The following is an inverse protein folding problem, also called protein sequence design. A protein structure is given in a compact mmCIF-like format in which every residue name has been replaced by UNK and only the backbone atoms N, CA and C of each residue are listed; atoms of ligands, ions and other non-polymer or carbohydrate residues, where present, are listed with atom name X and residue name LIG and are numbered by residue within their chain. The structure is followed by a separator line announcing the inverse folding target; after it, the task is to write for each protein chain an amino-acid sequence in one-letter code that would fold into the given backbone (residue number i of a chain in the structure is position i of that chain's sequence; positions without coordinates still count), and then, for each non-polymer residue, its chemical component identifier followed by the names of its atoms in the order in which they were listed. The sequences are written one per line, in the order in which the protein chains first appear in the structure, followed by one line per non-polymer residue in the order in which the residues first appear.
data_IF_629728034816
#
_entry.id   IF_629728034816
#
_cell.length_a   1.000
_cell.length_b   1.000
_cell.length_c   1.000
_cell.angle_alpha   90.00
_cell.angle_beta   90.00
_cell.angle_gamma   90.00
#
_symmetry.space_group_name_H-M   'P 1'
#
loop_
_entity.id
_entity.type
_entity.pdbx_description
1 polymer ?
#
# COMPACT_ATOMS: atom_id res chain seq x y z
N UNK A 1 14.58 -15.82 -2.34
CA UNK A 1 14.79 -16.38 -1.05
C UNK A 1 15.39 -17.07 -0.90
N UNK A 2 16.25 -17.43 -0.13
CA UNK A 2 17.67 -18.44 0.56
C UNK A 2 17.55 -19.00 1.75
N UNK A 3 17.95 -19.18 2.72
CA UNK A 3 17.75 -19.52 3.95
C UNK A 3 18.59 -18.37 4.68
N UNK A 4 19.66 -17.73 3.82
CA UNK A 4 20.00 -16.52 4.49
C UNK A 4 19.10 -15.32 4.71
N UNK A 5 17.80 -15.18 4.42
CA UNK A 5 16.73 -14.36 4.98
C UNK A 5 15.98 -14.53 5.90
N UNK A 6 16.15 -16.01 6.80
CA UNK A 6 15.61 -15.69 8.02
C UNK A 6 16.40 -15.20 9.07
N UNK A 7 17.39 -15.36 9.02
CA UNK A 7 18.13 -14.26 10.25
C UNK A 7 18.69 -12.64 9.83
N UNK A 8 18.50 -12.05 8.24
CA UNK A 8 18.53 -11.02 8.24
C UNK A 8 17.01 -10.58 8.73
N UNK A 9 15.79 -11.22 8.98
CA UNK A 9 14.93 -10.28 9.22
C UNK A 9 14.88 -10.75 10.87
N UNK A 10 15.88 -11.69 11.97
CA UNK A 10 16.08 -11.41 13.09
C UNK A 10 16.39 -10.96 13.97
N UNK A 11 17.87 -10.21 13.14
CA UNK A 11 18.78 -9.42 13.12
C UNK A 11 19.22 -8.68 12.77
N UNK A 12 18.55 -7.97 11.98
CA UNK A 12 18.52 -6.92 10.60
C UNK A 12 17.93 -5.60 11.56
N UNK A 13 16.41 -5.63 12.76
CA UNK A 13 16.24 -4.89 13.57
C UNK A 13 17.26 -4.26 14.81
N UNK A 14 18.33 -4.58 14.84
CA UNK A 14 18.98 -4.74 15.71
C UNK A 14 20.30 -3.76 15.22
N UNK A 15 20.43 -3.75 13.89
CA UNK A 15 21.04 -3.40 13.14
C UNK A 15 20.94 -2.02 12.30
N UNK A 16 19.62 -1.75 12.27
CA UNK A 16 19.10 -0.49 11.88
C UNK A 16 18.83 -0.98 10.52
N UNK A 17 18.85 -2.29 10.23
CA UNK A 17 17.89 -2.50 9.04
C UNK A 17 16.56 -2.28 8.92
N UNK A 18 16.18 -1.69 7.65
CA UNK A 18 14.75 -2.05 7.20
C UNK A 18 14.37 -2.77 6.12
N UNK A 19 14.25 -4.03 6.35
CA UNK A 19 12.76 -4.66 5.00
C UNK A 19 11.86 -4.81 4.92
N UNK A 20 11.92 -4.54 3.58
CA UNK A 20 10.59 -4.74 3.12
C UNK A 20 10.17 -5.18 1.87
N UNK A 21 9.52 -6.37 2.09
CA UNK A 21 9.77 -7.44 1.16
C UNK A 21 8.20 -7.26 0.15
N UNK A 22 8.29 -7.08 -0.91
CA UNK A 22 6.94 -7.68 -1.99
C UNK A 22 6.53 -8.80 -2.37
N UNK A 23 5.72 -9.80 -2.03
CA UNK A 23 5.02 -10.60 -2.47
C UNK A 23 3.50 -10.66 -3.35
N UNK A 24 3.43 -11.64 -3.93
CA UNK A 24 2.11 -11.72 -4.30
C UNK A 24 1.32 -12.20 -4.13
N UNK A 25 1.53 -13.83 -3.38
CA UNK A 25 0.89 -14.55 -2.79
C UNK A 25 1.68 -15.69 -1.46
N UNK A 26 0.93 -15.75 -0.68
CA UNK A 26 1.48 -16.53 0.41
C UNK A 26 2.14 -17.82 -0.25
N UNK A 27 1.67 -18.38 -1.06
CA UNK A 27 2.02 -19.80 -1.70
C UNK A 27 3.48 -19.97 -2.26
N UNK A 28 3.66 -18.42 -3.38
CA UNK A 28 4.71 -18.16 -3.27
C UNK A 28 5.98 -17.74 -2.34
N UNK A 29 5.67 -17.62 -1.76
CA UNK A 29 6.59 -17.47 -0.20
C UNK A 29 6.88 -19.03 0.15
N UNK A 30 5.89 -19.30 0.61
CA UNK A 30 6.04 -21.51 0.81
C UNK A 30 6.89 -22.09 0.01
N UNK A 31 6.57 -22.06 -1.46
CA UNK A 31 7.34 -22.66 -2.85
C UNK A 31 8.83 -22.34 -3.06
N UNK A 32 9.08 -21.04 -2.01
CA UNK A 32 10.41 -20.69 -2.60
C UNK A 32 10.80 -21.03 -0.93
N UNK A 33 10.67 -21.24 0.36
CA UNK A 33 11.31 -22.21 1.49
C UNK A 33 11.03 -23.43 2.02
N UNK A 34 10.03 -24.07 1.13
CA UNK A 34 9.71 -25.22 1.39
C UNK A 34 9.22 -26.26 2.44
N UNK A 35 9.04 -25.29 3.20
CA UNK A 35 8.31 -25.51 4.01
C UNK A 35 7.13 -24.25 5.01
N UNK A 36 5.83 -24.85 5.32
CA UNK A 36 4.96 -23.83 5.58
C UNK A 36 5.33 -23.49 6.93
N UNK A 37 6.03 -24.32 7.61
CA UNK A 37 6.13 -23.84 9.04
C UNK A 37 6.89 -22.29 9.01
N UNK A 38 8.07 -22.42 8.51
CA UNK A 38 9.08 -21.15 8.09
C UNK A 38 8.55 -20.12 7.59
N UNK A 39 7.64 -20.50 6.39
CA UNK A 39 6.93 -19.57 5.58
C UNK A 39 6.11 -18.38 6.57
N UNK A 40 5.03 -18.98 7.94
CA UNK A 40 4.83 -18.43 8.46
C UNK A 40 5.29 -17.96 9.40
N UNK A 41 6.38 -18.31 10.03
CA UNK A 41 7.40 -17.45 11.08
C UNK A 41 8.12 -16.60 10.36
N UNK A 42 8.15 -16.01 9.06
CA UNK A 42 8.93 -15.35 8.14
C UNK A 42 7.97 -13.99 8.02
N UNK A 43 6.50 -14.78 7.91
CA UNK A 43 5.43 -13.43 7.82
C UNK A 43 5.16 -13.08 8.80
N UNK A 44 4.85 -13.74 10.35
CA UNK A 44 4.86 -13.31 11.59
C UNK A 44 6.16 -12.33 12.00
N UNK A 45 7.08 -12.43 11.47
CA UNK A 45 8.31 -11.31 11.90
C UNK A 45 8.28 -10.06 11.09
N UNK A 46 7.53 -9.91 10.59
CA UNK A 46 6.90 -8.64 9.73
C UNK A 46 5.54 -7.61 10.90
N UNK A 47 6.45 -7.02 11.42
CA UNK A 47 5.55 -5.92 12.26
C UNK A 47 4.02 -5.16 11.64
N UNK A 48 4.90 -4.82 10.50
CA UNK A 48 3.96 -4.19 9.15
C UNK A 48 3.71 -5.02 7.70
N UNK A 49 1.79 -5.05 7.87
CA UNK A 49 1.36 -5.97 6.63
C UNK A 49 0.60 -4.80 6.08
N UNK A 50 0.79 -4.57 4.46
CA UNK A 50 0.46 -3.59 3.69
C UNK A 50 -0.19 -4.54 2.74
N UNK A 51 -1.24 -4.88 2.47
CA UNK A 51 -1.90 -5.85 1.84
C UNK A 51 -3.36 -5.09 0.71
N UNK A 52 -2.50 -4.81 -0.44
CA UNK A 52 -3.36 -4.78 -1.77
C UNK A 52 -4.27 -5.19 -2.12
N UNK A 53 -5.07 -5.34 -3.31
CA UNK A 53 -5.66 -6.41 -3.62
C UNK A 53 -5.31 -8.00 -3.91
N UNK A 54 -5.31 -9.07 -3.28
CA UNK A 54 -5.44 -10.40 -3.54
C UNK A 54 -6.42 -11.21 -4.28
N UNK A 55 -5.64 -12.12 -5.08
CA UNK A 55 -6.54 -12.96 -5.44
C UNK A 55 -6.71 -14.00 -4.56
N UNK A 56 -5.92 -14.74 -3.78
CA UNK A 56 -6.17 -16.07 -3.75
C UNK A 56 -6.80 -16.04 -1.59
N UNK A 57 -8.17 -16.57 -1.27
CA UNK A 57 -8.42 -16.21 -0.21
C UNK A 57 -7.98 -16.46 1.14
N UNK A 58 -7.07 -17.66 0.93
CA UNK A 58 -5.45 -17.67 1.56
C UNK A 58 -4.54 -16.78 2.47
N UNK A 59 -4.18 -15.97 1.33
CA UNK A 59 -2.84 -14.41 1.48
C UNK A 59 -4.31 -13.61 2.28
N UNK A 60 -5.55 -13.48 1.72
CA UNK A 60 -6.09 -12.66 1.95
C UNK A 60 -6.87 -12.85 3.47
N UNK A 61 -6.54 -14.05 4.39
CA UNK A 61 -7.03 -14.45 5.77
C UNK A 61 -5.81 -14.26 6.34
N UNK A 62 -4.29 -14.37 5.95
CA UNK A 62 -3.18 -13.49 6.94
C UNK A 62 -3.49 -12.21 7.78
N UNK A 63 -4.58 -11.31 6.76
CA UNK A 63 -4.82 -10.15 7.68
C UNK A 63 -5.32 -10.34 8.50
N UNK A 64 -7.33 -11.21 8.03
CA UNK A 64 -8.42 -10.77 8.51
C UNK A 64 -8.13 -11.34 10.11
N UNK A 65 -7.19 -12.47 10.01
CA UNK A 65 -7.03 -13.50 11.09
C UNK A 65 -6.50 -13.14 12.37
N UNK A 66 -6.04 -11.67 11.78
CA UNK A 66 -5.27 -11.05 12.74
C UNK A 66 -6.62 -10.16 13.60
N UNK A 67 -7.56 -9.79 13.15
CA UNK A 67 -8.06 -8.80 13.29
C UNK A 67 -9.24 -9.27 14.53
N UNK A 68 -9.73 -8.29 15.49
CA UNK A 68 -10.71 -8.65 16.40
C UNK A 68 -11.83 -9.08 15.42
N UNK A 69 -13.09 -9.85 16.01
CA UNK A 69 -14.33 -9.63 16.29
C UNK A 69 -15.14 -8.47 16.74
N UNK A 70 -16.03 -8.39 15.77
CA UNK A 70 -16.70 -6.79 16.55
C UNK A 70 -17.91 -7.60 16.74
N UNK A 71 -18.82 -6.43 17.54
CA UNK A 71 -20.08 -7.02 17.79
C UNK A 71 -20.96 -5.65 17.29
N UNK A 72 -21.93 -5.96 16.01
CA UNK A 72 -23.22 -5.38 15.44
C UNK A 72 -24.51 -5.17 15.89
N UNK A 73 -25.12 -4.09 16.42
CA UNK A 73 -26.40 -4.29 16.56
C UNK A 73 -26.96 -4.15 15.39
N UNK A 74 -27.91 -4.65 15.95
CA UNK A 74 -29.32 -4.82 14.40
C UNK A 74 -30.51 -4.99 15.21
N UNK A 75 -31.28 -4.12 14.53
CA UNK A 75 -32.54 -3.71 15.25
C UNK A 75 -33.54 -4.48 13.95
N UNK A 76 -34.59 -4.93 14.39
CA UNK A 76 -35.58 -5.94 13.82
C UNK A 76 -37.17 -5.65 14.28
N UNK A 77 -37.52 -4.34 13.58
CA UNK A 77 -39.26 -4.06 13.96
C UNK A 77 -40.46 -5.17 13.27
N UNK A 78 -40.99 -5.96 14.31
CA UNK A 78 -41.82 -6.88 13.75
C UNK A 78 -43.56 -6.19 13.88
N UNK A 79 -43.76 -6.61 13.22
CA UNK A 79 -45.60 -5.75 13.25
C UNK A 79 -46.60 -6.97 12.84
N UNK A 80 -46.89 -7.79 14.04
CA UNK A 80 -47.83 -8.27 14.34
C UNK A 80 -49.68 -7.69 14.34
N UNK A 81 -50.59 -8.54 13.43
CA UNK A 81 -51.87 -8.12 13.94
C UNK A 81 -52.85 -8.96 13.60
N UNK A 82 -53.26 -9.38 14.55
CA UNK A 82 -54.50 -10.48 15.31
C UNK A 82 -55.81 -10.23 15.42
N UNK A 83 -56.40 -11.06 14.44
CA UNK A 83 -57.91 -10.52 14.18
C UNK A 83 -58.69 -11.35 15.13
N UNK A 84 -59.74 -11.25 15.94
CA UNK A 84 -60.12 -11.92 17.14
C UNK A 84 -61.79 -12.14 16.73
N UNK A 85 -62.30 -13.68 16.34
CA UNK A 85 -63.95 -13.62 15.83
C UNK A 85 -64.81 -14.05 16.68
N UNK A 86 -64.84 -13.54 18.17
CA UNK A 86 -65.46 -13.74 18.89
C UNK A 86 -66.58 -13.20 19.11
N UNK A 87 -67.69 -13.80 19.04
CA UNK A 87 -69.02 -13.04 18.84
C UNK A 87 -69.37 -12.87 20.11
N UNK A 88 -68.51 -12.74 21.24
CA UNK A 88 -68.68 -12.16 22.61
C UNK A 88 -67.97 -11.33 23.36
N UNK A 89 -66.84 -11.20 22.42
CA UNK A 89 -65.53 -10.15 22.72
C UNK A 89 -65.71 -8.90 22.42
N UNK A 90 -66.06 -7.71 23.12
CA UNK A 90 -65.50 -6.24 22.70
C UNK A 90 -64.34 -6.21 21.80
N UNK A 91 -63.67 -6.80 21.96
CA UNK A 91 -62.14 -6.50 20.82
C UNK A 91 -62.35 -7.12 19.56
N UNK A 92 -61.99 -6.92 18.70
CA UNK A 92 -62.38 -7.34 17.38
C UNK A 92 -60.93 -7.11 16.39
N UNK A 93 -59.92 -6.71 17.11
CA UNK A 93 -58.99 -6.38 16.70
C UNK A 93 -57.77 -5.88 17.36
N UNK A 94 -56.34 -6.60 17.38
CA UNK A 94 -55.45 -6.58 18.00
C UNK A 94 -54.23 -5.98 17.19
N UNK A 95 -53.49 -5.39 17.34
CA UNK A 95 -52.25 -5.03 17.30
C UNK A 95 -50.86 -5.28 17.95
N UNK A 96 -50.21 -5.83 17.78
CA UNK A 96 -48.63 -5.54 18.44
C UNK A 96 -46.90 -5.11 17.36
N UNK A 97 -46.84 -4.17 18.02
CA UNK A 97 -45.66 -3.99 17.25
C UNK A 97 -44.16 -4.31 18.47
N UNK A 98 -43.13 -5.01 17.73
CA UNK A 98 -42.38 -5.16 18.67
C UNK A 98 -41.10 -4.73 18.62
N UNK A 99 -39.98 -3.97 18.40
CA UNK A 99 -38.97 -3.82 18.08
C UNK A 99 -37.72 -4.98 18.88
N UNK A 100 -37.05 -5.39 18.68
CA UNK A 100 -36.29 -6.31 18.76
C UNK A 100 -34.61 -5.83 18.36
N UNK A 101 -34.00 -5.58 19.41
CA UNK A 101 -32.55 -5.12 19.43
C UNK A 101 -31.64 -6.05 19.31
N UNK A 102 -31.11 -7.00 18.50
CA UNK A 102 -30.05 -8.27 18.83
C UNK A 102 -28.81 -7.83 18.48
N UNK A 103 -27.79 -8.51 19.45
CA UNK A 103 -26.19 -8.59 18.82
C UNK A 103 -25.61 -9.62 18.24
N UNK A 104 -25.23 -9.50 16.97
CA UNK A 104 -24.43 -10.44 16.67
C UNK A 104 -22.79 -9.89 16.26
N UNK A 105 -21.92 -10.71 16.82
CA UNK A 105 -20.23 -10.83 16.63
C UNK A 105 -20.01 -11.25 15.04
N UNK A 106 -19.28 -10.53 14.20
CA UNK A 106 -18.59 -10.69 13.23
C UNK A 106 -17.61 -10.17 13.10
N UNK A 107 -16.42 -10.34 11.83
CA UNK A 107 -15.48 -10.15 12.30
C UNK A 107 -14.79 -9.17 11.55
N UNK A 108 -14.10 -8.32 11.74
CA UNK A 108 -14.51 -7.01 11.53
C UNK A 108 -14.02 -6.75 10.13
N UNK A 109 -13.17 -7.35 9.72
CA UNK A 109 -12.71 -7.44 7.98
C UNK A 109 -13.24 -8.92 7.31
N UNK A 110 -14.29 -8.98 6.29
CA UNK A 110 -14.26 -9.90 5.80
C UNK A 110 -13.02 -10.09 4.58
N UNK A 111 -12.60 -11.58 4.13
CA UNK A 111 -11.54 -12.08 2.98
C UNK A 111 -12.14 -11.43 1.80
N UNK A 112 -13.59 -11.81 1.54
CA UNK A 112 -14.08 -11.21 0.40
C UNK A 112 -13.58 -9.53 0.02
N UNK A 113 -13.66 -8.88 0.95
CA UNK A 113 -13.41 -7.30 1.16
C UNK A 113 -12.04 -7.02 0.58
N UNK A 114 -10.89 -7.64 0.77
CA UNK A 114 -9.64 -7.77 0.25
C UNK A 114 -9.46 -8.38 -1.47
N UNK A 115 -9.92 -9.15 -1.85
CA UNK A 115 -10.19 -9.44 -2.87
C UNK A 115 -10.77 -9.10 -4.26
N UNK A 116 -11.71 -7.60 -3.76
CA UNK A 116 -13.07 -6.67 -4.59
C UNK A 116 -12.10 -5.21 -4.27
N UNK A 117 -10.89 -5.51 -3.00
CA UNK A 117 -10.72 -4.21 -3.54
C UNK A 117 -10.26 -3.36 -4.75
N UNK A 118 -10.73 -2.00 -4.94
CA UNK A 118 -9.92 -0.98 -5.85
C UNK A 118 -8.61 -1.09 -6.50
N UNK A 119 -8.21 -0.64 -7.36
CA UNK A 119 -6.60 0.09 -7.32
C UNK A 119 -6.35 0.92 -7.11
N UNK A 120 -5.00 0.86 -6.13
CA UNK A 120 -4.72 2.05 -4.95
C UNK A 120 -5.12 2.21 -4.14
N UNK A 121 -6.19 0.95 -3.55
CA UNK A 121 -6.26 0.93 -2.11
C UNK A 121 -5.85 -0.47 -1.43
N UNK A 122 -5.67 -0.19 -0.57
CA UNK A 122 -4.82 -1.32 0.87
C UNK A 122 -5.60 -1.17 1.85
N UNK A 123 -5.37 -2.58 2.88
CA UNK A 123 -5.72 -2.53 4.04
C UNK A 123 -4.24 -2.75 4.52
N UNK A 124 -3.89 -2.11 5.84
CA UNK A 124 -2.52 -1.92 6.51
C UNK A 124 -2.77 -2.23 7.97
N UNK A 125 -2.10 -3.37 8.08
CA UNK A 125 -1.72 -3.67 9.61
C UNK A 125 0.12 -3.09 10.04
N UNK A 126 -0.21 -1.75 10.82
CA UNK A 126 1.06 -1.44 11.38
C UNK A 126 0.69 -1.09 12.94
N UNK A 127 2.05 -0.71 13.21
CA UNK A 127 2.36 -0.57 14.92
C UNK A 127 2.16 -1.55 15.61
N UNK A 128 1.85 -2.95 14.99
CA UNK A 128 1.87 -4.33 16.13
C UNK A 128 0.76 -4.99 15.99
N UNK A 129 -0.58 -4.14 14.95
CA UNK A 129 -2.05 -4.32 14.55
C UNK A 129 -3.06 -3.43 14.73
N UNK A 130 -2.74 -2.42 14.46
CA UNK A 130 -3.74 -1.06 14.47
C UNK A 130 -4.23 -1.46 12.56
N UNK A 131 -5.42 -1.50 12.40
CA UNK A 131 -6.15 -1.76 11.21
C UNK A 131 -5.97 -0.41 10.43
N UNK A 132 -5.41 0.40 9.61
CA UNK A 132 -5.47 1.33 8.28
C UNK A 132 -5.86 0.60 7.31
N UNK A 133 -7.09 1.98 6.32
CA UNK A 133 -7.53 1.59 4.99
C UNK A 133 -6.74 2.75 4.42
N UNK A 134 -6.07 2.48 3.52
CA UNK A 134 -4.95 2.87 3.03
C UNK A 134 -5.51 3.58 1.40
N UNK A 135 -5.21 4.66 0.71
CA UNK A 135 -5.85 5.06 -0.39
C UNK A 135 -4.07 5.88 -0.94
N UNK A 136 -3.41 4.68 -2.21
CA UNK A 136 -2.21 5.07 -2.35
C UNK A 136 -2.28 5.96 -4.04
N UNK A 137 -2.13 6.82 -4.38
CA UNK A 137 -2.30 7.57 -5.93
C UNK A 137 -1.61 6.73 -6.71
N UNK A 138 -2.64 6.88 -7.75
CA UNK A 138 -1.97 5.81 -9.03
C UNK A 138 -1.41 7.38 -9.78
N UNK A 139 -0.11 6.82 -10.40
CA UNK A 139 0.97 7.68 -11.20
C UNK A 139 -0.14 8.14 -12.18
N UNK A 140 -0.27 9.46 -12.84
CA UNK A 140 -0.94 9.81 -13.85
C UNK A 140 -0.15 9.92 -15.03
N UNK A 141 0.09 9.70 -16.21
CA UNK A 141 0.46 10.17 -17.52
C UNK A 141 0.57 11.30 -17.45
N UNK A 142 -0.28 12.24 -17.15
CA UNK A 142 -0.34 13.68 -17.30
C UNK A 142 0.96 14.08 -16.38
N UNK A 143 1.74 15.16 -16.83
CA UNK A 143 3.10 15.45 -16.37
C UNK A 143 3.13 16.22 -15.26
N UNK A 144 2.82 15.08 -13.95
CA UNK A 144 2.99 16.11 -12.95
C UNK A 144 4.31 16.77 -12.67
N UNK A 145 4.15 18.30 -12.26
CA UNK A 145 5.47 19.16 -12.37
C UNK A 145 6.27 18.69 -11.12
N UNK A 146 5.78 18.21 -10.10
CA UNK A 146 6.06 18.00 -8.71
C UNK A 146 6.59 16.14 -8.85
N UNK A 147 6.20 15.44 -9.65
CA UNK A 147 6.90 14.20 -10.29
C UNK A 147 8.11 13.66 -10.86
N UNK A 148 9.19 13.79 -10.16
CA UNK A 148 10.81 13.47 -10.79
C UNK A 148 10.28 12.68 -12.07
N UNK A 149 11.54 12.68 -12.94
CA UNK A 149 11.41 12.27 -14.31
C UNK A 149 11.78 10.61 -13.89
N UNK A 150 12.75 10.63 -13.28
CA UNK A 150 13.02 9.06 -12.60
C UNK A 150 13.24 8.96 -11.75
N UNK A 151 13.11 7.66 -10.68
CA UNK A 151 13.33 7.29 -9.79
C UNK A 151 14.78 7.43 -9.36
N UNK A 152 15.97 7.49 -10.54
CA UNK A 152 17.27 7.69 -10.28
C UNK A 152 17.18 9.57 -9.44
N UNK A 153 16.94 10.28 -9.67
CA UNK A 153 16.78 11.25 -9.16
C UNK A 153 16.35 11.91 -7.97
N UNK A 154 15.36 11.34 -7.59
CA UNK A 154 15.12 10.77 -6.17
C UNK A 154 16.34 10.06 -5.38
N UNK A 155 16.74 8.93 -6.01
CA UNK A 155 17.81 8.48 -4.97
C UNK A 155 18.82 9.36 -4.62
N UNK A 156 19.67 10.25 -5.54
CA UNK A 156 20.19 10.88 -5.75
C UNK A 156 19.88 11.98 -4.48
N UNK A 157 18.91 12.59 -4.87
CA UNK A 157 18.06 13.64 -3.78
C UNK A 157 18.22 13.03 -2.41
N UNK A 158 17.40 11.62 -2.03
CA UNK A 158 18.00 10.84 -0.69
C UNK A 158 19.23 10.63 -0.34
N UNK A 159 20.07 10.36 -1.14
CA UNK A 159 21.22 10.27 -0.91
C UNK A 159 22.04 11.59 -0.59
N UNK A 160 21.35 12.60 -1.02
CA UNK A 160 22.41 14.24 -0.56
C UNK A 160 21.50 14.57 0.80
N UNK A 161 20.08 13.93 1.03
CA UNK A 161 19.72 14.45 2.55
C UNK A 161 20.28 13.16 3.86
N UNK A 162 20.68 11.83 3.29
CA UNK A 162 20.87 10.58 4.54
C UNK A 162 22.26 10.99 4.38
N UNK A 163 23.22 11.46 3.65
CA UNK A 163 24.48 11.74 3.99
C UNK A 163 24.45 12.68 5.35
N UNK A 164 23.63 13.14 5.35
CA UNK A 164 23.49 14.79 6.73
C UNK A 164 22.85 13.84 7.44
N UNK A 165 23.02 14.35 8.82
CA UNK A 165 22.33 13.66 10.41
C UNK A 165 22.05 15.18 11.02
N UNK A 166 21.06 14.72 11.42
CA UNK A 166 19.82 14.63 11.53
C UNK A 166 18.69 15.49 11.47
N UNK A 167 17.90 17.00 10.41
CA UNK A 167 16.40 17.46 10.58
C UNK A 167 15.29 16.60 10.07
N UNK A 168 15.09 15.37 10.55
CA UNK A 168 14.20 14.57 9.26
C UNK A 168 12.72 15.25 9.75
N UNK A 169 12.54 16.42 10.82
CA UNK A 169 11.17 17.20 10.76
C UNK A 169 11.71 18.45 9.89
N UNK A 170 12.51 18.63 8.97
CA UNK A 170 12.08 19.77 8.31
C UNK A 170 12.22 19.42 6.77
N UNK A 171 10.75 19.48 6.51
CA UNK A 171 10.53 18.60 4.88
C UNK A 171 10.55 20.35 4.67
N UNK A 172 11.50 19.81 3.11
CA UNK A 172 10.76 21.14 2.38
C UNK A 172 10.08 20.89 1.89
N UNK A 173 9.00 21.98 1.75
CA UNK A 173 7.45 22.37 0.94
C UNK A 173 7.45 21.45 -0.48
N UNK A 174 8.47 21.66 -0.47
CA UNK A 174 8.54 21.86 -2.37
C UNK A 174 10.06 20.41 -2.67
N UNK A 175 9.33 19.52 -3.58
CA UNK A 175 10.08 18.13 -4.00
C UNK A 175 11.28 19.30 -5.17
N UNK A 176 12.58 19.18 -4.68
CA UNK A 176 13.44 19.87 -5.82
C UNK A 176 13.96 18.79 -6.81
N UNK A 177 12.91 19.62 -8.36
CA UNK A 177 12.69 19.00 -9.22
C UNK A 177 13.73 20.23 -10.05
N UNK A 178 14.36 19.43 -11.91
CA UNK A 178 15.14 20.19 -12.37
C UNK A 178 14.49 21.74 -12.65
N UNK A 179 13.43 21.90 -12.17
CA UNK A 179 13.10 23.77 -12.35
C UNK A 179 13.44 24.07 -11.29
N UNK A 180 13.64 23.79 -9.85
CA UNK A 180 13.55 24.61 -8.86
C UNK A 180 14.85 23.81 -8.34
N UNK A 181 16.36 23.25 -8.81
CA UNK A 181 17.49 23.14 -8.63
C UNK A 181 17.98 24.25 -8.62
N UNK A 182 18.64 25.19 -7.27
CA UNK A 182 19.48 26.47 -7.18
C UNK A 182 20.85 26.57 -7.70
N UNK A 183 20.89 25.20 -8.61
CA UNK A 183 22.66 24.95 -8.55
C UNK A 183 21.90 24.24 -10.11
N UNK A 184 21.45 24.59 -10.74
CA UNK A 184 21.35 24.20 -12.54
C UNK A 184 22.46 24.77 -13.38
N UNK A 185 23.05 26.14 -13.31
CA UNK A 185 23.45 26.71 -13.87
C UNK A 185 25.17 26.74 -13.15
N UNK A 186 25.58 25.60 -12.30
CA UNK A 186 26.75 25.59 -11.99
C UNK A 186 27.32 24.30 -12.75
N UNK A 187 26.65 23.37 -12.97
CA UNK A 187 27.13 22.30 -13.78
C UNK A 187 27.21 22.15 -15.59
N UNK A 188 26.79 23.71 -16.11
CA UNK A 188 26.52 24.07 -17.61
C UNK A 188 28.13 24.66 -18.16
N UNK A 189 28.93 25.00 -16.98
CA UNK A 189 30.33 25.23 -17.38
C UNK A 189 31.40 24.81 -18.16
N UNK A 190 31.06 23.40 -18.36
CA UNK A 190 32.37 22.54 -18.68
C UNK A 190 31.83 21.33 -19.96
N UNK A 191 31.56 22.14 -20.88
CA UNK A 191 31.63 21.36 -22.43
C UNK A 191 31.42 22.44 -23.60
N UNK A 192 31.69 23.58 -24.10
CA UNK A 192 32.37 24.66 -24.93
C UNK A 192 33.57 25.12 -25.46
N UNK A 193 34.54 24.26 -25.16
CA UNK A 193 35.74 24.47 -25.90
C UNK A 193 35.68 23.85 -27.70
N UNK A 194 35.58 24.99 -28.65
CA UNK A 194 35.62 24.52 -29.61
C UNK A 194 37.14 23.97 -30.22
N UNK A 195 37.30 23.17 -30.38
CA UNK A 195 38.68 22.47 -31.05
C UNK A 195 38.67 23.34 -32.40
N UNK A 196 39.12 24.41 -33.13
CA UNK A 196 38.78 24.65 -34.43
C UNK A 196 39.90 23.51 -35.21
N UNK A 197 39.43 22.19 -36.09
CA UNK A 197 40.49 22.15 -36.52
C UNK A 197 40.39 22.43 -38.23
N UNK A 198 41.66 23.15 -38.44
CA UNK A 198 41.98 23.79 -39.51
C UNK A 198 42.76 22.41 -40.50
N UNK A 199 41.99 21.89 -42.04
CA UNK A 199 42.74 21.10 -42.64
C UNK A 199 42.00 21.78 -43.93
N UNK A 200 42.71 22.51 -45.11
CA UNK A 200 42.56 22.50 -46.27
C UNK A 200 41.77 21.73 -47.35
N UNK A 201 40.50 21.94 -47.58
CA UNK A 201 39.80 20.84 -48.54
C UNK A 201 40.27 21.05 -49.95
N UNK A 202 40.56 19.89 -50.30
CA UNK A 202 41.15 20.03 -51.92
C UNK A 202 39.86 20.40 -52.86
N UNK A 203 39.65 20.73 -54.09
CA UNK A 203 38.80 21.27 -55.23
C UNK A 203 37.92 19.53 -56.37
N UNK A 204 36.76 20.00 -56.18
CA UNK A 204 35.96 18.42 -56.64
C UNK A 204 36.61 18.64 -58.47
N UNK A 205 36.41 17.36 -58.56
CA UNK A 205 36.75 16.90 -60.32
C UNK A 205 35.61 17.50 -61.46
N UNK A 206 35.92 18.07 -62.07
CA UNK A 206 35.07 18.68 -63.33
C UNK A 206 34.77 17.03 -64.07
N UNK A 207 33.25 17.15 -64.29
CA UNK A 207 32.77 16.06 -65.50
C UNK A 207 31.50 16.58 -65.88
N UNK A 208 32.20 16.69 -67.49
CA UNK A 208 31.45 16.98 -68.52
C UNK A 208 30.35 18.08 -68.99
#
# INVERSE_FOLDING_TARGET
MGDEFIPLINKGGGAGVQVTAYTQTLSDIEARIGDRAKAGQIVGNFNSLIMMRVRETATAELLTKQLPQVDVLSNSVSSGVTDNTDAQGNIGFSSNTQDRVSSIQVPLLEPASLVQLPKGQAFALLEGGQLWKLRIPLPDTAHDPLMPENIAQISRYMEKQYNSAPVWWNHPETVVTAKNDPILWLNDSETTEKLTDDTPDTPPACKR
#
